data_IF_166225807009
#
_entry.id   IF_166225807009
#
_cell.length_a   1.000
_cell.length_b   1.000
_cell.length_c   1.000
_cell.angle_alpha   90.00
_cell.angle_beta   90.00
_cell.angle_gamma   90.00
#
_symmetry.space_group_name_H-M   'P 1'
#
loop_
_entity.id
_entity.type
_entity.pdbx_description
1 polymer ?
#
# COMPACT_ATOMS: atom_id res chain seq x y z
N UNK A 1 -12.51 -33.27 -12.33
CA UNK A 1 -11.44 -32.36 -11.82
C UNK A 1 -11.63 -32.25 -9.69
N UNK A 2 -10.95 -31.96 -9.24
CA UNK A 2 -11.28 -31.97 -7.45
C UNK A 2 -11.32 -30.77 -7.50
N UNK A 3 -12.41 -30.17 -7.13
CA UNK A 3 -13.16 -28.62 -6.53
C UNK A 3 -12.24 -28.13 -5.75
N UNK A 4 -11.69 -27.17 -6.79
CA UNK A 4 -10.01 -26.54 -5.89
C UNK A 4 -10.43 -25.11 -5.54
N UNK A 5 -10.34 -24.28 -4.74
CA UNK A 5 -10.26 -23.05 -4.67
C UNK A 5 -9.38 -22.11 -4.39
N UNK A 6 -8.77 -20.98 -5.40
CA UNK A 6 -7.54 -20.12 -5.26
C UNK A 6 -8.07 -19.02 -4.08
N UNK A 7 -7.24 -18.99 -3.06
CA UNK A 7 -7.32 -18.18 -1.98
C UNK A 7 -6.05 -16.96 -2.04
N UNK A 8 -6.71 -15.87 -2.36
CA UNK A 8 -5.99 -14.47 -1.78
C UNK A 8 -5.61 -13.38 -0.40
N UNK A 9 -6.10 -14.65 0.02
CA UNK A 9 -5.92 -13.98 1.29
C UNK A 9 -6.04 -14.65 2.86
N UNK A 10 -5.25 -14.58 3.58
CA UNK A 10 -5.99 -15.83 5.57
C UNK A 10 -6.69 -14.86 5.85
N UNK A 11 -7.87 -14.18 5.25
CA UNK A 11 -9.39 -13.46 5.75
C UNK A 11 -9.98 -14.54 5.48
N UNK A 12 -10.91 -15.51 6.78
CA UNK A 12 -12.06 -16.63 6.37
C UNK A 12 -13.05 -16.35 5.83
N UNK A 13 -13.63 -14.96 5.39
CA UNK A 13 -14.66 -14.15 4.95
C UNK A 13 -14.29 -14.28 3.40
N UNK A 14 -13.13 -14.03 3.21
CA UNK A 14 -12.32 -14.17 1.83
C UNK A 14 -12.39 -15.26 1.22
N UNK A 15 -12.50 -16.42 1.86
CA UNK A 15 -12.17 -17.99 1.47
C UNK A 15 -13.52 -18.55 0.78
N UNK A 16 -13.79 -19.25 -0.19
CA UNK A 16 -14.60 -20.27 -0.83
C UNK A 16 -14.63 -21.47 -0.27
N UNK A 17 -16.07 -22.05 -0.59
CA UNK A 17 -15.52 -23.52 0.22
C UNK A 17 -15.40 -24.09 -1.06
N UNK A 18 -14.60 -25.03 -0.88
CA UNK A 18 -13.68 -25.81 -1.91
C UNK A 18 -13.31 -27.55 -1.12
N UNK A 19 -13.18 -28.56 -1.61
CA UNK A 19 -12.70 -29.67 -0.99
C UNK A 19 -11.22 -29.49 -1.01
N UNK A 20 -10.25 -28.87 -1.84
CA UNK A 20 -9.13 -28.64 -1.33
C UNK A 20 -8.92 -26.84 -2.31
N UNK A 21 -7.74 -26.22 -1.13
CA UNK A 21 -7.67 -25.04 -1.69
C UNK A 21 -5.85 -24.27 -2.34
N UNK A 22 -5.75 -23.80 -3.15
CA UNK A 22 -4.49 -22.97 -3.59
C UNK A 22 -4.82 -21.83 -3.17
N UNK A 23 -3.29 -21.72 -2.06
CA UNK A 23 -2.84 -20.53 -1.28
C UNK A 23 -2.17 -19.67 -2.19
N UNK A 24 -2.35 -18.47 -2.48
CA UNK A 24 -1.34 -17.69 -3.44
C UNK A 24 0.13 -17.54 -2.64
N UNK A 25 0.10 -17.32 -1.71
CA UNK A 25 1.17 -17.63 -0.68
C UNK A 25 0.83 -18.06 1.08
N UNK A 26 1.89 -18.42 0.92
CA UNK A 26 2.04 -18.43 2.60
C UNK A 26 1.61 -17.82 3.56
N UNK A 27 0.95 -16.28 3.56
CA UNK A 27 0.82 -15.42 4.33
C UNK A 27 -0.98 -15.92 4.80
N UNK A 28 -1.60 -16.69 3.71
CA UNK A 28 -3.25 -17.26 3.65
C UNK A 28 -3.33 -18.19 4.42
N UNK A 29 -1.98 -18.61 5.06
CA UNK A 29 -2.39 -19.87 5.99
C UNK A 29 -1.96 -20.05 7.55
N UNK A 30 -1.74 -18.15 7.42
CA UNK A 30 -1.25 -18.01 9.06
C UNK A 30 -1.86 -18.07 10.53
N UNK A 31 -3.07 -17.97 10.30
CA UNK A 31 -4.14 -17.93 11.23
C UNK A 31 -5.12 -19.05 11.24
N UNK A 32 -4.73 -20.23 10.33
CA UNK A 32 -5.70 -21.33 9.77
C UNK A 32 -5.16 -22.19 11.03
N UNK A 33 -5.92 -23.47 11.12
CA UNK A 33 -5.45 -24.90 11.68
C UNK A 33 -5.43 -26.13 10.45
N UNK A 34 -3.91 -26.02 10.24
CA UNK A 34 -3.89 -26.16 8.68
C UNK A 34 -4.47 -28.36 8.86
N UNK A 35 -4.28 -28.82 10.09
CA UNK A 35 -4.89 -30.17 10.31
C UNK A 35 -6.00 -30.33 9.16
N UNK A 36 -6.96 -29.23 9.52
CA UNK A 36 -8.38 -29.23 9.00
C UNK A 36 -8.89 -29.31 7.68
N UNK A 37 -7.44 -28.56 6.65
CA UNK A 37 -8.29 -28.24 5.42
C UNK A 37 -6.62 -28.82 3.90
N UNK A 38 -7.30 -29.16 3.29
CA UNK A 38 -6.50 -29.66 1.86
C UNK A 38 -6.13 -28.77 1.56
N UNK A 39 -4.67 -28.38 1.12
CA UNK A 39 -3.99 -27.11 0.45
C UNK A 39 -2.72 -27.48 0.02
N UNK A 40 -2.62 -26.03 -1.22
CA UNK A 40 -1.24 -26.29 -1.45
C UNK A 40 -1.17 -25.17 -1.61
N UNK A 41 0.36 -24.45 -1.59
CA UNK A 41 0.76 -23.24 -1.23
C UNK A 41 1.85 -22.82 -2.16
N UNK A 42 1.21 -22.00 -3.16
CA UNK A 42 1.60 -21.41 -4.32
C UNK A 42 3.59 -20.89 -4.28
N UNK A 43 4.32 -21.47 -4.87
CA UNK A 43 5.51 -20.89 -4.70
C UNK A 43 6.32 -19.34 -5.03
N UNK A 44 7.00 -18.92 -3.78
CA UNK A 44 7.10 -17.83 -3.65
C UNK A 44 7.96 -16.95 -5.16
N UNK A 45 7.56 -16.14 -6.09
CA UNK A 45 8.00 -15.91 -7.19
C UNK A 45 9.25 -15.29 -7.00
N UNK A 46 10.02 -14.85 -6.13
CA UNK A 46 11.32 -14.66 -6.06
C UNK A 46 12.21 -15.44 -4.95
N UNK A 47 11.91 -16.69 -4.84
CA UNK A 47 12.71 -17.75 -4.60
C UNK A 47 13.95 -17.89 -5.62
N UNK A 48 13.55 -17.53 -6.85
CA UNK A 48 14.93 -17.83 -8.00
C UNK A 48 15.43 -16.19 -8.14
N UNK A 49 16.51 -16.54 -7.45
CA UNK A 49 17.42 -15.70 -7.35
C UNK A 49 17.35 -14.54 -8.68
N UNK A 50 17.64 -15.56 -9.69
CA UNK A 50 17.97 -15.36 -11.31
C UNK A 50 16.84 -13.79 -11.73
N UNK A 51 15.43 -14.84 -11.69
CA UNK A 51 14.20 -14.17 -11.49
C UNK A 51 14.18 -12.37 -10.82
N UNK A 52 14.65 -12.89 -9.42
CA UNK A 52 14.80 -11.65 -9.11
C UNK A 52 15.61 -10.54 -9.42
N UNK A 53 16.61 -10.77 -9.46
CA UNK A 53 17.65 -10.02 -10.17
C UNK A 53 17.33 -8.89 -11.25
N UNK A 54 16.69 -9.98 -12.33
CA UNK A 54 15.88 -9.86 -13.62
C UNK A 54 14.66 -8.24 -13.17
N UNK A 55 14.13 -9.09 -12.47
CA UNK A 55 12.81 -8.18 -12.28
C UNK A 55 12.93 -6.75 -11.41
N UNK A 56 13.96 -6.96 -10.64
CA UNK A 56 14.90 -5.88 -10.14
C UNK A 56 14.90 -4.76 -11.31
N UNK A 57 16.04 -5.29 -12.23
CA UNK A 57 16.16 -4.25 -12.87
C UNK A 57 14.85 -3.64 -14.20
N UNK A 58 13.86 -4.66 -14.03
CA UNK A 58 12.75 -4.11 -15.17
C UNK A 58 11.75 -3.33 -14.06
N UNK A 59 11.82 -3.06 -12.68
CA UNK A 59 11.06 -2.39 -11.97
C UNK A 59 11.91 -0.73 -11.88
N UNK A 60 13.20 -1.17 -11.53
CA UNK A 60 14.05 -0.12 -12.02
C UNK A 60 13.54 0.78 -13.31
N UNK A 61 13.51 0.15 -14.24
CA UNK A 61 13.12 0.76 -15.33
C UNK A 61 11.58 1.31 -15.49
N UNK A 62 10.77 0.52 -14.83
CA UNK A 62 9.40 0.93 -14.52
C UNK A 62 9.24 2.43 -14.24
N UNK A 63 9.52 2.02 -12.79
CA UNK A 63 9.77 3.43 -11.98
C UNK A 63 9.94 4.83 -12.91
N UNK A 64 11.08 4.68 -13.37
CA UNK A 64 11.66 5.87 -14.47
C UNK A 64 10.20 6.06 -15.46
N UNK A 65 9.76 5.35 -15.93
CA UNK A 65 8.73 5.54 -16.57
C UNK A 65 7.39 5.98 -16.12
N UNK A 66 7.12 5.48 -14.82
CA UNK A 66 6.28 6.03 -14.38
C UNK A 66 5.98 7.35 -13.94
N UNK A 67 7.32 7.53 -13.72
CA UNK A 67 8.10 9.06 -12.96
C UNK A 67 7.63 9.97 -14.25
N UNK A 68 8.12 9.61 -15.28
CA UNK A 68 8.11 10.74 -16.02
C UNK A 68 7.04 11.01 -16.69
N UNK A 69 5.99 9.66 -16.80
CA UNK A 69 4.28 9.66 -16.75
C UNK A 69 4.01 10.74 -15.96
N UNK A 70 4.07 10.53 -14.57
CA UNK A 70 2.84 11.15 -13.59
C UNK A 70 3.70 12.71 -13.13
N UNK A 71 4.85 13.06 -13.76
CA UNK A 71 5.48 14.66 -13.72
C UNK A 71 4.63 15.16 -14.40
N UNK A 72 4.65 14.32 -15.78
CA UNK A 72 3.80 15.50 -17.11
C UNK A 72 2.40 15.60 -16.93
N UNK A 73 1.36 14.92 -16.18
CA UNK A 73 0.20 14.80 -15.68
C UNK A 73 0.47 15.70 -14.42
N UNK A 74 0.81 15.46 -13.26
CA UNK A 74 0.94 16.28 -12.21
C UNK A 74 0.97 17.69 -12.60
N UNK A 75 1.76 18.08 -13.35
CA UNK A 75 2.06 19.48 -13.98
C UNK A 75 1.52 20.48 -14.36
N UNK A 76 0.46 19.07 -15.70
CA UNK A 76 -0.69 19.94 -16.29
C UNK A 76 -1.91 20.30 -15.15
N UNK A 77 -2.15 19.14 -14.17
CA UNK A 77 -3.44 19.17 -13.16
C UNK A 77 -3.02 20.84 -12.45
N UNK A 78 -1.60 20.40 -11.60
CA UNK A 78 -1.42 22.21 -11.06
C UNK A 78 -1.29 23.11 -11.86
N UNK A 79 -1.18 23.17 -13.19
CA UNK A 79 -0.75 24.10 -13.77
C UNK A 79 0.81 24.87 -13.56
N UNK A 80 1.86 23.51 -13.33
CA UNK A 80 2.97 24.26 -13.09
C UNK A 80 4.26 23.20 -13.95
N UNK A 81 5.56 23.24 -14.03
CA UNK A 81 6.44 23.57 -14.65
C UNK A 81 7.10 23.14 -14.12
N UNK A 82 7.20 22.20 -12.79
CA UNK A 82 8.52 21.59 -12.12
C UNK A 82 9.22 20.62 -12.77
N UNK A 83 10.44 20.54 -12.36
CA UNK A 83 11.42 19.48 -12.95
C UNK A 83 10.83 17.92 -12.53
N UNK A 84 11.43 17.60 -13.59
CA UNK A 84 11.18 15.59 -13.22
C UNK A 84 11.70 15.69 -11.22
N UNK A 85 13.09 16.19 -10.82
CA UNK A 85 13.52 16.37 -9.43
C UNK A 85 12.82 16.88 -8.92
N UNK A 86 12.20 17.88 -9.06
CA UNK A 86 11.26 18.14 -8.15
C UNK A 86 10.09 17.22 -7.63
N UNK A 87 9.83 16.67 -8.69
CA UNK A 87 8.12 15.53 -8.08
C UNK A 87 9.28 14.47 -8.44
N UNK A 88 9.96 13.90 -8.38
CA UNK A 88 10.93 13.14 -7.97
C UNK A 88 11.35 12.80 -6.19
N UNK A 89 11.03 14.31 -5.57
CA UNK A 89 11.46 14.33 -4.21
C UNK A 89 9.91 14.36 -3.87
N UNK A 90 9.44 14.62 -4.05
CA UNK A 90 7.89 14.53 -3.56
C UNK A 90 6.41 13.30 -3.77
N UNK A 91 7.00 12.98 -4.75
CA UNK A 91 6.18 11.22 -4.97
C UNK A 91 7.30 9.98 -5.01
N UNK A 92 8.74 10.33 -5.47
CA UNK A 92 9.67 8.68 -5.85
C UNK A 92 9.70 8.30 -4.19
N UNK A 93 9.57 8.84 -3.08
CA UNK A 93 9.00 7.64 -1.82
C UNK A 93 7.89 6.58 -2.18
N UNK A 94 6.97 7.15 -2.63
CA UNK A 94 5.85 6.61 -2.15
C UNK A 94 5.90 5.33 -3.96
N UNK A 95 6.05 5.93 -5.01
CA UNK A 95 6.69 4.99 -5.97
C UNK A 95 7.27 4.25 -6.06
N UNK A 96 8.71 4.12 -5.14
CA UNK A 96 9.84 3.52 -5.38
C UNK A 96 8.85 1.88 -4.28
N UNK A 97 8.20 2.67 -3.32
CA UNK A 97 7.01 1.55 -2.48
C UNK A 97 6.40 0.72 -3.03
N UNK A 98 5.32 1.82 -3.96
CA UNK A 98 4.14 0.69 -4.10
C UNK A 98 4.35 0.30 -5.61
N UNK A 99 5.36 0.42 -6.84
CA UNK A 99 5.55 -0.41 -7.80
C UNK A 99 5.86 -1.32 -7.20
N UNK A 100 6.90 -1.90 -7.20
CA UNK A 100 7.73 -3.15 -6.14
C UNK A 100 6.44 -4.05 -5.48
N UNK A 101 5.50 -2.70 -4.61
CA UNK A 101 4.57 -4.07 -4.07
C UNK A 101 3.21 -4.47 -5.26
N UNK A 102 2.95 -3.47 -5.76
CA UNK A 102 2.32 -4.26 -7.11
C UNK A 102 2.76 -5.18 -7.74
N UNK A 103 3.94 -5.15 -8.65
CA UNK A 103 4.80 -6.06 -9.20
C UNK A 103 4.31 -7.46 -8.58
N UNK A 104 4.88 -7.35 -7.21
CA UNK A 104 5.09 -8.42 -6.58
C UNK A 104 3.54 -9.39 -6.62
N UNK A 105 2.15 -8.57 -5.79
CA UNK A 105 0.84 -9.14 -6.09
C UNK A 105 0.98 -9.82 -7.10
N UNK A 106 1.08 -9.15 -8.50
CA UNK A 106 0.87 -9.78 -9.85
C UNK A 106 1.30 -10.39 -10.08
N UNK A 107 2.71 -11.11 -10.16
CA UNK A 107 3.78 -12.20 -10.44
C UNK A 107 3.63 -13.11 -9.48
N UNK A 108 2.81 -12.99 -8.44
CA UNK A 108 2.60 -14.17 -7.48
C UNK A 108 0.92 -14.36 -7.79
N UNK A 109 0.32 -14.21 -8.64
CA UNK A 109 -1.05 -14.42 -9.58
C UNK A 109 -0.48 -14.41 -10.58
N UNK A 110 0.28 -14.28 -11.42
CA UNK A 110 0.46 -14.96 -12.95
C UNK A 110 1.32 -16.52 -12.75
N UNK A 111 1.81 -16.49 -11.73
CA UNK A 111 2.72 -17.88 -11.51
C UNK A 111 1.58 -18.63 -11.18
N UNK A 112 0.76 -18.28 -9.88
CA UNK A 112 -0.27 -19.45 -9.44
C UNK A 112 -1.36 -20.08 -10.38
N UNK A 113 -1.43 -18.64 -11.31
CA UNK A 113 -2.56 -18.84 -12.35
C UNK A 113 -1.95 -20.06 -13.63
N UNK A 114 -0.94 -20.03 -13.69
CA UNK A 114 0.40 -21.12 -14.64
C UNK A 114 0.43 -22.54 -14.33
N UNK A 115 1.03 -22.61 -12.53
CA UNK A 115 1.16 -23.59 -12.45
C UNK A 115 0.30 -24.28 -11.49
N UNK A 116 -0.82 -23.65 -10.60
CA UNK A 116 -2.20 -24.16 -10.38
C UNK A 116 -3.24 -24.54 -11.01
N UNK A 117 -4.36 -25.64 -10.79
CA UNK A 117 -5.34 -25.79 -10.93
C UNK A 117 -6.62 -26.06 -10.38
N UNK A 118 -7.27 -24.89 -10.40
CA UNK A 118 -8.49 -24.09 -9.43
C UNK A 118 -9.59 -24.00 -10.27
N UNK A 119 -10.79 -23.95 -9.72
CA UNK A 119 -12.21 -23.64 -10.18
C UNK A 119 -12.82 -22.17 -10.04
N UNK A 120 -12.58 -22.12 -8.88
CA UNK A 120 -13.06 -21.22 -7.94
C UNK A 120 -12.19 -20.23 -7.36
N UNK A 121 -12.94 -19.01 -7.21
CA UNK A 121 -11.41 -17.71 -6.60
C UNK A 121 -12.91 -16.84 -6.02
N UNK A 122 -12.71 -16.40 -4.57
CA UNK A 122 -14.15 -14.74 -4.60
C UNK A 122 -13.08 -13.93 -4.44
N UNK A 123 -13.52 -12.66 -4.79
CA UNK A 123 -12.92 -11.27 -5.24
C UNK A 123 -13.69 -10.84 -4.39
N UNK A 124 -12.81 -9.27 -3.62
CA UNK A 124 -13.35 -8.46 -3.14
C UNK A 124 -14.34 -7.72 -4.05
N UNK A 125 -15.53 -6.76 -3.45
CA UNK A 125 -15.93 -5.89 -4.30
C UNK A 125 -15.34 -4.59 -3.87
N UNK A 126 -14.41 -3.89 -4.64
CA UNK A 126 -13.70 -2.60 -4.04
C UNK A 126 -14.51 -1.54 -4.59
N UNK A 127 -14.33 -0.51 -4.11
CA UNK A 127 -14.87 0.90 -4.98
C UNK A 127 -13.46 1.39 -4.84
N UNK A 128 -13.26 2.36 -5.56
CA UNK A 128 -11.88 3.53 -5.72
C UNK A 128 -11.64 3.65 -4.87
N UNK A 129 -12.07 4.37 -3.93
CA UNK A 129 -11.81 4.97 -2.43
C UNK A 129 -11.24 3.78 -1.62
N UNK A 130 -11.71 2.59 -1.68
CA UNK A 130 -11.29 1.09 -0.68
C UNK A 130 -9.67 1.07 -1.36
N UNK A 131 -9.07 1.51 -2.30
CA UNK A 131 -7.59 1.66 -2.71
C UNK A 131 -7.08 2.67 -2.09
N UNK A 132 -7.36 3.69 -2.58
CA UNK A 132 -6.98 5.29 -2.10
C UNK A 132 -6.66 5.43 -1.04
N UNK A 133 -5.29 6.14 -0.67
CA UNK A 133 -4.62 6.07 0.62
C UNK A 133 -4.70 7.92 0.73
N UNK A 134 -4.57 8.36 1.73
CA UNK A 134 -4.82 9.86 1.81
C UNK A 134 -3.17 10.56 1.68
N UNK A 135 -1.90 9.51 2.02
CA UNK A 135 -0.89 9.93 2.49
C UNK A 135 0.24 9.12 2.44
N UNK A 136 1.37 9.00 2.26
CA UNK A 136 2.56 8.12 2.10
C UNK A 136 2.63 6.94 3.63
N UNK A 137 2.27 7.49 4.37
CA UNK A 137 2.50 7.09 5.93
C UNK A 137 0.96 5.82 5.75
N UNK A 138 -0.17 5.88 5.31
CA UNK A 138 -1.40 5.25 5.26
C UNK A 138 -0.65 4.33 4.60
N UNK A 139 -0.24 4.68 2.87
CA UNK A 139 -0.16 3.70 1.68
C UNK A 139 0.62 2.91 2.11
N UNK A 140 1.72 2.87 2.95
CA UNK A 140 2.95 1.64 3.38
C UNK A 140 2.32 1.20 4.18
N UNK A 141 1.46 1.54 5.61
CA UNK A 141 0.75 0.36 6.30
C UNK A 141 -0.03 -0.10 5.80
N UNK A 142 -0.77 0.25 5.08
CA UNK A 142 -2.41 -0.36 3.98
C UNK A 142 -1.60 -1.61 3.46
N UNK A 143 -0.45 -1.59 2.66
CA UNK A 143 0.59 -2.94 2.18
C UNK A 143 1.08 -4.30 2.97
N UNK A 144 0.55 -3.60 4.44
CA UNK A 144 0.68 -4.96 5.76
C UNK A 144 -0.49 -5.47 5.62
N UNK A 145 -1.41 -4.52 5.04
CA UNK A 145 -3.17 -4.97 5.90
C UNK A 145 -3.70 -5.95 4.83
N UNK A 146 -4.05 -7.60 5.28
CA UNK A 146 -4.92 -8.19 4.50
C UNK A 146 -5.74 -7.81 3.87
N UNK A 147 -7.01 -7.08 4.31
CA UNK A 147 -7.76 -6.53 3.81
C UNK A 147 -7.31 -5.49 2.31
N UNK A 148 -6.60 -5.10 2.62
CA UNK A 148 -5.85 -3.88 1.20
C UNK A 148 -5.22 -5.04 0.13
N UNK A 149 -4.78 -5.93 1.11
CA UNK A 149 -3.80 -6.59 -0.42
C UNK A 149 -4.91 -7.42 -0.83
N UNK A 150 -6.56 -8.18 -0.21
CA UNK A 150 -7.09 -9.06 -0.39
C UNK A 150 -7.59 -8.03 -1.44
N UNK A 151 -7.94 -7.00 -1.84
CA UNK A 151 -8.97 -6.05 -2.47
C UNK A 151 -7.69 -5.53 -3.46
N UNK A 152 -6.26 -5.57 -3.37
CA UNK A 152 -5.50 -5.70 -4.76
C UNK A 152 -5.14 -7.05 -5.64
N UNK A 153 -5.41 -7.84 -5.17
CA UNK A 153 -5.07 -9.50 -5.76
C UNK A 153 -6.61 -9.39 -5.90
N UNK A 154 -7.55 -9.08 -5.84
CA UNK A 154 -8.98 -9.08 -6.05
C UNK A 154 -9.45 -8.20 -7.22
N UNK A 155 -8.38 -7.01 -8.32
CA UNK A 155 -8.16 -6.53 -8.74
C UNK A 155 -7.42 -6.96 -9.80
N UNK A 156 -6.71 -7.86 -9.09
CA UNK A 156 -5.82 -8.21 -10.57
C UNK A 156 -6.55 -9.39 -11.13
N UNK A 157 -6.81 -10.32 -9.80
CA UNK A 157 -7.83 -11.59 -10.66
C UNK A 157 -9.07 -10.48 -11.93
N UNK A 158 -9.24 -9.90 -11.52
CA UNK A 158 -11.04 -8.93 -12.25
C UNK A 158 -10.16 -8.47 -13.51
N UNK A 159 -9.02 -8.30 -13.96
CA UNK A 159 -8.06 -7.41 -14.96
C UNK A 159 -7.71 -8.89 -15.81
N UNK A 160 -6.98 -9.72 -14.85
CA UNK A 160 -6.49 -11.07 -15.81
C UNK A 160 -7.62 -11.99 -16.51
N UNK A 161 -8.93 -11.53 -16.24
CA UNK A 161 -10.09 -12.60 -16.51
C UNK A 161 -9.81 -14.00 -16.95
N UNK A 162 -9.18 -15.07 -15.44
CA UNK A 162 -8.82 -16.09 -15.96
C UNK A 162 -9.88 -16.83 -16.51
N UNK A 163 -9.92 -17.72 -18.11
CA UNK A 163 -10.65 -18.63 -18.37
C UNK A 163 -11.00 -19.73 -17.57
N UNK A 164 -12.42 -20.34 -17.59
CA UNK A 164 -12.86 -21.14 -16.53
C UNK A 164 -12.79 -21.10 -15.15
N UNK A 165 -12.98 -20.15 -14.96
CA UNK A 165 -12.86 -20.13 -13.29
C UNK A 165 -13.82 -19.32 -12.81
N UNK A 166 -14.59 -20.24 -11.84
CA UNK A 166 -16.27 -18.78 -11.13
C UNK A 166 -15.85 -18.32 -10.45
N UNK A 167 -16.21 -16.68 -10.63
CA UNK A 167 -15.54 -15.76 -9.81
C UNK A 167 -16.91 -15.66 -8.75
N UNK A 168 -16.57 -15.27 -7.79
CA UNK A 168 -17.14 -15.25 -6.39
C UNK A 168 -17.47 -13.64 -6.19
N UNK A 169 -18.21 -13.10 -5.50
CA UNK A 169 -18.01 -11.43 -4.84
C UNK A 169 -18.18 -11.62 -3.29
N UNK A 170 -17.45 -11.33 -2.32
CA UNK A 170 -17.87 -10.73 -1.15
C UNK A 170 -17.67 -9.38 -1.12
N UNK A 171 -17.70 -8.73 0.31
CA UNK A 171 -18.06 -7.60 0.64
C UNK A 171 -16.89 -7.20 2.19
N UNK A 172 -15.75 -7.64 2.12
CA UNK A 172 -15.13 -7.50 3.26
C UNK A 172 -14.60 -6.47 3.21
N UNK A 173 -15.11 -5.20 3.82
CA UNK A 173 -14.12 -4.04 3.98
C UNK A 173 -13.73 -3.87 5.82
N UNK A 174 -12.39 -3.04 5.50
CA UNK A 174 -11.66 -2.57 6.42
C UNK A 174 -12.50 -1.77 7.49
N UNK A 175 -12.85 -2.48 8.75
CA UNK A 175 -13.20 -1.77 9.89
C UNK A 175 -13.14 0.04 10.37
N UNK A 176 -11.63 -0.10 10.23
CA UNK A 176 -11.27 1.22 10.35
C UNK A 176 -11.66 2.63 9.50
N UNK A 177 -12.05 1.98 8.70
CA UNK A 177 -12.94 3.33 7.65
C UNK A 177 -13.96 3.69 8.24
N UNK A 178 -14.80 2.80 9.49
CA UNK A 178 -16.25 3.46 10.27
C UNK A 178 -15.38 4.15 11.43
N UNK A 179 -14.15 4.23 12.00
CA UNK A 179 -13.91 4.74 13.01
C UNK A 179 -13.51 6.30 12.90
N UNK A 180 -14.24 6.83 13.14
CA UNK A 180 -14.51 8.23 13.57
C UNK A 180 -13.67 8.27 14.10
N UNK A 181 -12.48 9.03 14.17
CA UNK A 181 -11.56 9.95 14.76
C UNK A 181 -11.70 9.75 15.47
N UNK A 182 -10.99 9.74 16.80
CA UNK A 182 -11.28 9.40 18.15
C UNK A 182 -11.03 10.83 18.89
N UNK A 183 -12.47 11.85 18.94
CA UNK A 183 -12.17 13.23 19.94
C UNK A 183 -10.48 13.33 20.00
N UNK A 184 -10.41 12.29 21.00
CA UNK A 184 -8.84 13.25 21.96
C UNK A 184 -7.90 12.89 20.13
N UNK A 185 -8.00 12.29 19.09
CA UNK A 185 -7.32 12.87 17.85
C UNK A 185 -7.47 14.21 17.32
N UNK A 186 -9.12 14.34 17.57
CA UNK A 186 -9.08 15.55 16.64
C UNK A 186 -8.75 16.82 17.52
N UNK A 187 -8.31 16.70 18.81
CA UNK A 187 -8.42 17.59 19.60
C UNK A 187 -6.55 17.91 19.52
N UNK A 188 -6.00 16.91 19.61
CA UNK A 188 -4.66 16.69 19.20
C UNK A 188 -4.05 17.61 17.94
N UNK A 189 -5.09 17.09 17.18
CA UNK A 189 -4.63 17.89 15.59
C UNK A 189 -5.10 19.56 15.81
N UNK A 190 -6.09 19.85 16.31
CA UNK A 190 -6.33 21.67 16.77
C UNK A 190 -5.09 21.44 17.44
N UNK A 191 -4.46 21.40 18.38
CA UNK A 191 -3.91 21.91 19.69
C UNK A 191 -2.38 21.62 18.43
N UNK A 192 -2.09 21.14 17.57
CA UNK A 192 -0.93 20.83 16.73
C UNK A 192 -1.14 21.97 15.92
N UNK A 193 -1.94 22.16 15.58
CA UNK A 193 -2.42 23.50 14.35
C UNK A 193 -2.28 24.71 15.28
N UNK A 194 -2.57 25.12 16.40
CA UNK A 194 -2.55 26.19 16.83
C UNK A 194 -1.58 26.93 17.22
N UNK A 195 -0.23 25.60 17.47
CA UNK A 195 0.76 25.50 17.77
C UNK A 195 1.82 26.19 16.31
N UNK A 196 1.32 25.78 15.09
CA UNK A 196 2.07 26.00 14.36
C UNK A 196 1.10 27.28 13.78
N UNK A 197 0.30 27.76 14.08
CA UNK A 197 -0.39 29.04 13.61
C UNK A 197 0.86 30.38 14.46
N UNK A 198 1.06 29.79 15.91
CA UNK A 198 2.05 30.61 16.84
C UNK A 198 3.52 30.92 16.18
N UNK A 199 4.01 29.33 15.57
CA UNK A 199 4.81 29.18 15.10
C UNK A 199 5.59 29.95 13.89
N UNK A 200 4.20 30.03 13.09
CA UNK A 200 4.52 30.87 11.84
C UNK A 200 4.55 32.36 12.00
N UNK A 201 4.02 32.85 12.91
CA UNK A 201 3.89 34.29 13.20
C UNK A 201 5.05 34.65 14.05
N UNK A 202 5.99 33.96 14.62
CA UNK A 202 6.85 33.87 15.79
C UNK A 202 8.50 33.73 14.73
N UNK A 203 8.19 32.83 13.83
CA UNK A 203 9.59 32.57 13.52
C UNK A 203 9.93 33.51 12.63
N UNK A 204 11.27 33.45 12.15
CA UNK A 204 11.80 34.48 11.17
C UNK A 204 11.37 33.77 9.95
N UNK A 205 11.94 34.99 8.60
CA UNK A 205 11.21 34.45 7.41
C UNK A 205 11.82 33.30 6.65
N UNK A 206 12.89 33.38 7.38
CA UNK A 206 14.22 32.40 7.01
C UNK A 206 14.00 30.96 8.62
N UNK A 207 12.76 30.14 8.15
CA UNK A 207 12.46 29.20 9.03
C UNK A 207 12.98 27.64 8.53
N UNK A 208 13.78 27.27 9.01
CA UNK A 208 13.85 25.15 8.88
C UNK A 208 12.45 24.96 9.51
N UNK A 209 11.76 24.22 8.59
CA UNK A 209 10.89 22.64 8.72
C UNK A 209 11.30 21.11 8.63
N UNK A 210 11.24 20.85 10.07
CA UNK A 210 11.77 19.52 9.43
C UNK A 210 10.33 18.46 9.38
N UNK A 211 10.64 17.69 8.56
CA UNK A 211 9.83 16.45 8.22
C UNK A 211 10.11 15.20 8.61
N UNK A 212 9.40 14.45 8.82
CA UNK A 212 9.36 13.20 8.67
C UNK A 212 10.41 12.38 9.04
N UNK A 213 11.21 13.07 10.55
CA UNK A 213 12.85 13.17 11.34
C UNK A 213 11.91 11.53 12.08
N UNK A 214 13.44 10.57 11.85
CA UNK A 214 13.34 9.69 13.39
C UNK A 214 13.72 10.28 14.37
N UNK A 215 13.79 11.57 14.37
CA UNK A 215 14.51 11.94 15.63
C UNK A 215 13.44 11.83 16.71
N UNK A 216 13.82 12.13 18.04
CA UNK A 216 12.61 11.60 19.15
C UNK A 216 12.47 13.27 19.53
N UNK A 217 11.50 13.55 19.96
CA UNK A 217 10.69 15.08 20.02
C UNK A 217 10.97 15.55 20.86
N UNK A 218 12.32 14.69 22.02
CA UNK A 218 12.99 15.41 23.01
C UNK A 218 14.05 16.82 22.15
N UNK A 219 14.93 15.51 21.46
CA UNK A 219 15.86 15.85 20.64
C UNK A 219 15.40 17.06 19.23
N UNK A 220 14.17 16.77 18.39
CA UNK A 220 13.75 17.69 17.73
C UNK A 220 13.66 19.22 18.29
N UNK A 221 12.90 19.21 19.60
CA UNK A 221 13.05 20.32 20.68
C UNK A 221 13.65 20.90 20.85
N UNK A 222 15.19 20.23 21.34
CA UNK A 222 16.21 20.81 21.39
C UNK A 222 17.40 21.19 19.92
N UNK A 223 16.87 20.63 19.49
CA UNK A 223 17.05 21.16 18.18
C UNK A 223 16.65 22.62 17.52
N UNK A 224 15.28 22.69 17.26
CA UNK A 224 14.66 24.05 17.51
C UNK A 224 15.06 24.84 18.33
N UNK A 225 15.57 24.69 19.85
CA UNK A 225 15.46 25.70 20.80
C UNK A 225 16.89 26.28 20.44
N UNK A 226 17.71 25.13 19.82
CA UNK A 226 19.09 25.71 19.84
C UNK A 226 19.81 26.40 18.41
N UNK A 227 18.56 26.16 17.31
CA UNK A 227 18.21 27.52 16.09
C UNK A 227 17.25 28.36 16.71
N UNK A 228 17.24 28.60 17.83
CA UNK A 228 16.55 30.03 18.06
C UNK A 228 14.55 29.98 17.40
N UNK A 229 14.09 29.03 16.96
CA UNK A 229 13.01 28.64 16.11
C UNK A 229 11.79 27.88 17.39
N UNK A 230 10.38 28.01 17.12
CA UNK A 230 9.91 27.05 17.67
C UNK A 230 9.49 26.20 16.70
N UNK A 231 9.06 25.05 17.00
CA UNK A 231 9.26 23.81 16.07
C UNK A 231 7.83 24.21 15.20
N UNK A 232 8.20 23.52 13.65
CA UNK A 232 7.52 23.97 12.80
C UNK A 232 7.26 22.62 12.37
N UNK A 233 6.16 21.91 12.32
CA UNK A 233 5.66 20.16 11.89
C UNK A 233 5.03 20.46 10.79
N UNK A 234 4.10 21.20 10.67
CA UNK A 234 2.68 21.17 9.95
C UNK A 234 2.63 21.52 8.04
N UNK A 235 3.76 21.88 8.07
CA UNK A 235 3.86 22.07 6.30
C UNK A 235 4.28 20.89 5.56
N UNK A 236 4.31 19.91 6.55
CA UNK A 236 3.91 18.54 5.56
C UNK A 236 2.78 17.50 5.93
N UNK A 237 2.11 17.74 6.20
CA UNK A 237 0.72 17.84 6.46
C UNK A 237 -0.71 18.70 5.72
N UNK A 238 -0.62 19.32 4.99
CA UNK A 238 -1.35 20.21 4.08
C UNK A 238 -0.35 20.19 2.59
#
# INVERSE_FOLDING_TARGET
MKDKALILSGIKEAWTEAQSHVFVGAWCALDTDLNSVDFEVSSYHWSDREKFAKDYQYIWNLYHRILSSVVTYLNSYHGTKHSERYWELVIGPWLITIIPALFDRWESIDLTLKNSSYSKVKVNRNELSDLLRRDYTSSNNSLKDDIYNFSIFSEIILFLKPSGITISYSNVRNPEKNRTVKWLERSKIKLISVVDYISLKLNPTQSVAIVQSYIDIRSLLAIFSGIGQLPNWHKALT
#
